data_IF_371066948670
#
_entry.id   IF_371066948670
#
_cell.length_a   1.000
_cell.length_b   1.000
_cell.length_c   1.000
_cell.angle_alpha   90.00
_cell.angle_beta   90.00
_cell.angle_gamma   90.00
#
_symmetry.space_group_name_H-M   'P 1'
#
loop_
_entity.id
_entity.type
_entity.pdbx_description
1 polymer ?
#
# COMPACT_ATOMS: atom_id res chain seq x y z
N UNK A 1 27.55 -5.06 -21.82
CA UNK A 1 27.49 -5.45 -20.63
C UNK A 1 26.33 -5.50 -20.43
N UNK A 2 25.77 -7.36 -20.25
CA UNK A 2 24.25 -7.27 -20.44
C UNK A 2 23.55 -7.32 -18.79
N UNK A 3 23.19 -6.17 -18.73
CA UNK A 3 22.07 -5.85 -17.57
C UNK A 3 20.97 -6.91 -17.65
N UNK A 4 20.76 -7.75 -17.71
CA UNK A 4 19.47 -8.70 -16.89
C UNK A 4 18.88 -7.87 -16.59
N UNK A 5 17.36 -7.59 -17.11
CA UNK A 5 15.92 -7.66 -16.57
C UNK A 5 15.49 -7.67 -15.51
N UNK A 6 16.23 -7.50 -14.00
CA UNK A 6 14.95 -8.53 -13.17
C UNK A 6 13.36 -8.72 -13.84
N UNK A 7 13.19 -9.56 -13.87
CA UNK A 7 11.40 -9.83 -14.30
C UNK A 7 10.71 -9.02 -13.53
N UNK A 8 10.46 -8.27 -14.31
CA UNK A 8 8.81 -7.78 -13.64
C UNK A 8 8.04 -8.91 -12.97
N UNK A 9 7.60 -9.36 -11.79
CA UNK A 9 6.79 -10.26 -11.32
C UNK A 9 5.24 -9.99 -11.93
N UNK A 10 4.93 -10.32 -12.73
CA UNK A 10 3.16 -9.74 -12.38
C UNK A 10 2.76 -10.79 -11.46
N UNK A 11 1.78 -9.94 -10.79
CA UNK A 11 1.14 -9.96 -9.74
C UNK A 11 0.66 -11.68 -9.42
N UNK A 12 -0.48 -12.24 -10.52
CA UNK A 12 -0.53 -13.76 -9.84
C UNK A 12 0.74 -14.52 -9.65
N UNK A 13 1.93 -14.54 -10.80
CA UNK A 13 3.21 -15.44 -10.59
C UNK A 13 3.73 -15.40 -9.42
N UNK A 14 3.89 -14.28 -8.84
CA UNK A 14 4.51 -13.88 -7.65
C UNK A 14 3.72 -14.64 -6.43
N UNK A 15 2.65 -15.35 -6.17
CA UNK A 15 1.85 -15.78 -5.19
C UNK A 15 1.92 -17.40 -5.73
N UNK A 16 2.28 -17.96 -7.07
CA UNK A 16 2.27 -19.31 -7.29
C UNK A 16 3.10 -20.21 -6.71
N UNK A 17 4.26 -19.83 -6.32
CA UNK A 17 5.15 -21.10 -5.35
C UNK A 17 5.36 -20.83 -3.87
N UNK A 18 4.62 -20.42 -3.43
CA UNK A 18 4.45 -20.90 -1.89
C UNK A 18 4.24 -21.70 -1.49
N UNK A 19 5.25 -23.08 -0.87
CA UNK A 19 4.40 -24.26 -0.46
C UNK A 19 4.47 -24.15 0.72
N UNK A 20 3.14 -25.20 1.01
CA UNK A 20 2.53 -24.58 2.66
C UNK A 20 3.37 -24.84 3.87
N UNK A 21 3.94 -23.77 4.53
CA UNK A 21 3.69 -23.58 5.96
C UNK A 21 3.07 -22.63 6.38
N UNK A 22 1.48 -22.57 6.65
CA UNK A 22 0.65 -21.99 7.64
C UNK A 22 0.97 -21.97 8.67
N UNK A 23 2.00 -21.06 9.14
CA UNK A 23 2.45 -21.15 10.56
C UNK A 23 1.89 -19.44 10.54
N UNK A 24 0.83 -19.12 11.23
CA UNK A 24 0.42 -17.21 11.95
C UNK A 24 1.25 -16.95 12.45
N UNK A 25 2.33 -16.19 11.95
CA UNK A 25 3.16 -15.28 12.96
C UNK A 25 2.43 -13.78 12.55
N UNK A 26 1.92 -13.37 13.48
CA UNK A 26 2.37 -11.83 13.34
C UNK A 26 3.63 -11.38 13.34
N UNK A 27 4.88 -10.68 12.43
CA UNK A 27 5.81 -10.29 12.49
C UNK A 27 5.58 -8.55 12.58
N UNK A 28 7.06 -8.42 13.25
CA UNK A 28 7.02 -6.65 13.46
C UNK A 28 8.23 -6.50 12.62
N UNK A 29 7.50 -5.58 11.39
CA UNK A 29 8.62 -4.92 10.12
C UNK A 29 8.24 -3.71 10.17
N UNK A 30 9.08 -3.25 8.83
CA UNK A 30 9.10 -1.63 8.88
C UNK A 30 8.30 -1.13 7.63
N UNK A 31 7.32 -0.46 7.92
CA UNK A 31 6.39 -0.14 6.11
C UNK A 31 7.08 1.41 5.67
N UNK A 32 7.33 1.25 4.49
CA UNK A 32 7.78 2.56 3.85
C UNK A 32 6.40 2.29 3.09
N UNK A 33 6.14 3.99 3.07
CA UNK A 33 4.80 4.20 1.98
C UNK A 33 5.10 5.30 1.53
N UNK A 34 4.84 5.41 0.07
CA UNK A 34 5.75 6.52 -0.68
C UNK A 34 4.20 7.11 -2.00
N UNK A 35 3.99 7.75 -1.63
CA UNK A 35 2.47 8.69 -2.53
C UNK A 35 1.17 7.95 -2.44
N UNK A 36 0.81 7.99 -1.08
CA UNK A 36 -0.39 7.57 -0.35
C UNK A 36 -0.69 9.14 -0.37
N UNK A 37 -0.59 10.24 0.06
CA UNK A 37 -1.26 11.94 0.00
C UNK A 37 -1.72 12.25 -0.78
N UNK A 38 -2.81 12.40 -1.21
CA UNK A 38 -3.74 12.64 -2.20
C UNK A 38 -4.24 14.34 -1.92
N UNK A 39 -4.09 15.43 -1.54
CA UNK A 39 -4.44 16.56 -1.20
C UNK A 39 -3.85 17.14 0.25
N UNK A 40 -2.82 17.82 0.56
CA UNK A 40 -2.42 18.95 1.46
C UNK A 40 -2.21 20.20 0.49
N UNK A 41 -3.29 21.32 0.78
CA UNK A 41 -3.31 22.52 -0.11
C UNK A 41 -2.38 23.13 -0.47
N UNK A 42 -1.24 23.07 -1.87
CA UNK A 42 -0.90 24.58 -2.30
C UNK A 42 0.40 24.76 -3.44
N UNK A 43 0.07 23.21 -3.82
CA UNK A 43 1.00 22.66 -4.83
C UNK A 43 2.37 22.50 -4.85
N UNK A 44 2.91 22.53 -3.52
CA UNK A 44 4.52 21.48 -3.55
C UNK A 44 3.95 20.02 -2.82
N UNK A 45 3.40 19.60 -3.79
CA UNK A 45 3.48 17.81 -3.23
C UNK A 45 5.07 17.31 -3.71
N UNK A 46 5.91 17.46 -2.12
CA UNK A 46 6.75 16.62 -1.82
C UNK A 46 6.07 15.18 -1.70
N UNK A 47 6.54 13.86 -2.25
CA UNK A 47 6.35 12.98 -2.19
C UNK A 47 6.01 12.52 -0.94
N UNK A 48 4.75 12.28 0.08
CA UNK A 48 5.22 11.65 1.42
C UNK A 48 5.71 10.16 1.71
N UNK A 49 6.90 10.03 2.05
CA UNK A 49 7.73 9.16 2.57
C UNK A 49 7.46 8.83 3.65
N UNK A 50 6.47 8.03 4.17
CA UNK A 50 7.22 7.43 5.71
C UNK A 50 7.18 6.07 5.81
N UNK A 51 8.03 5.98 6.97
CA UNK A 51 8.55 5.03 7.56
C UNK A 51 8.36 4.65 8.78
N UNK A 52 7.14 3.78 9.01
CA UNK A 52 6.86 3.29 10.62
C UNK A 52 7.10 2.14 10.55
N UNK A 53 6.67 1.80 12.28
CA UNK A 53 6.53 0.50 12.51
C UNK A 53 5.41 -0.33 11.87
N UNK A 54 5.07 -1.79 12.05
CA UNK A 54 3.63 -2.13 11.74
C UNK A 54 3.89 -3.64 12.18
N UNK A 55 2.99 -4.21 11.52
CA UNK A 55 2.15 -5.46 11.83
C UNK A 55 2.29 -6.66 10.58
N UNK A 56 3.12 -7.19 10.13
CA UNK A 56 2.67 -8.35 8.50
C UNK A 56 2.48 -9.40 9.46
N UNK A 57 1.05 -10.20 8.50
CA UNK A 57 0.66 -11.73 8.24
C UNK A 57 0.47 -11.82 7.04
N UNK A 58 0.82 -13.25 6.63
CA UNK A 58 -0.08 -13.65 6.11
C UNK A 58 -0.79 -14.66 5.96
N UNK A 59 -2.30 -14.55 5.22
CA UNK A 59 -3.54 -15.77 5.49
C UNK A 59 -4.32 -16.12 4.48
N UNK A 60 -4.84 -16.97 4.18
CA UNK A 60 -5.90 -17.34 3.30
C UNK A 60 -5.22 -16.95 1.76
N UNK A 61 -4.06 -16.99 1.52
CA UNK A 61 -3.57 -16.53 -0.15
C UNK A 61 -3.12 -14.75 -0.14
N UNK A 62 -3.27 -14.23 0.81
CA UNK A 62 -2.84 -12.87 0.76
C UNK A 62 -2.08 -12.43 2.36
N UNK A 63 -1.28 -11.20 1.65
CA UNK A 63 -0.66 -10.34 2.89
C UNK A 63 -1.64 -9.54 2.90
N UNK A 64 -1.58 -9.31 4.60
CA UNK A 64 -2.00 -8.17 5.13
C UNK A 64 -0.97 -7.48 6.39
N UNK A 65 -0.39 -6.12 6.17
CA UNK A 65 -0.36 -5.40 6.94
C UNK A 65 -0.91 -4.08 7.42
N UNK A 66 -0.61 -3.70 8.62
CA UNK A 66 -0.98 -3.04 9.75
C UNK A 66 -0.34 -2.18 10.22
N UNK A 67 -0.03 -0.41 10.21
CA UNK A 67 0.56 0.36 10.66
C UNK A 67 -0.72 1.34 11.25
N UNK A 68 0.23 2.38 11.94
CA UNK A 68 -0.34 3.64 12.55
C UNK A 68 0.15 4.76 12.20
N UNK A 69 -0.69 5.68 11.62
CA UNK A 69 -0.01 6.98 11.55
C UNK A 69 -0.45 8.16 12.62
N UNK A 70 0.03 9.16 12.64
CA UNK A 70 -0.57 10.29 13.52
C UNK A 70 -0.80 11.44 12.80
N UNK A 71 -1.66 11.81 12.24
CA UNK A 71 -2.16 12.75 11.16
C UNK A 71 -2.06 14.13 11.73
N UNK A 72 -2.36 14.17 13.18
CA UNK A 72 -2.69 15.43 13.93
C UNK A 72 -2.12 15.19 15.35
N UNK A 73 -2.08 16.38 16.17
CA UNK A 73 -1.71 16.65 17.51
C UNK A 73 -2.29 16.03 18.89
N UNK A 74 -3.50 15.55 18.05
CA UNK A 74 -4.76 14.75 19.30
C UNK A 74 -4.11 13.40 19.39
N UNK A 75 -3.40 12.99 19.14
CA UNK A 75 -2.84 11.52 20.00
C UNK A 75 -3.48 10.53 19.64
N UNK A 76 -4.47 10.49 18.82
CA UNK A 76 -5.15 9.61 17.95
C UNK A 76 -5.25 9.17 16.45
N UNK A 77 -4.34 7.73 16.90
CA UNK A 77 -3.66 7.44 15.58
C UNK A 77 -4.71 6.94 14.29
N UNK A 78 -4.33 7.35 12.82
CA UNK A 78 -5.29 6.36 11.75
C UNK A 78 -4.57 5.63 11.90
N UNK A 79 -5.45 4.39 11.60
CA UNK A 79 -4.93 2.63 11.37
C UNK A 79 -5.20 2.56 10.19
N UNK A 80 -3.70 2.15 9.58
CA UNK A 80 -3.98 1.46 7.99
C UNK A 80 -4.03 0.00 8.29
N UNK A 81 -4.53 -0.22 6.95
CA UNK A 81 -4.69 -1.99 6.41
C UNK A 81 -3.99 -1.69 5.29
N UNK A 82 -3.24 -2.62 5.12
CA UNK A 82 -3.11 -2.89 3.42
C UNK A 82 -2.85 -4.26 3.84
N UNK A 83 -3.58 -5.04 2.17
CA UNK A 83 -4.07 -6.10 2.13
C UNK A 83 -3.56 -6.04 0.56
N UNK A 84 -2.65 -7.67 0.15
CA UNK A 84 -2.11 -7.63 -1.16
C UNK A 84 -2.14 -9.14 -1.25
N UNK A 85 -2.72 -9.35 -2.25
CA UNK A 85 -3.58 -10.19 -3.00
C UNK A 85 -3.46 -10.88 -4.86
N UNK A 86 -3.49 -11.73 -5.15
CA UNK A 86 -3.35 -12.34 -6.50
C UNK A 86 -4.33 -11.48 -7.45
N UNK A 87 -5.92 -10.96 -6.95
CA UNK A 87 -6.48 -9.38 -7.44
C UNK A 87 -5.89 -8.25 -7.80
N UNK A 88 -5.24 -7.77 -6.57
CA UNK A 88 -4.47 -7.03 -6.34
C UNK A 88 -4.10 -6.34 -4.96
N UNK A 89 -4.22 -5.01 -4.91
CA UNK A 89 -4.48 -4.34 -3.63
C UNK A 89 -5.00 -3.98 -2.92
N UNK A 90 -5.52 -3.87 -1.80
CA UNK A 90 -6.54 -2.66 -1.33
C UNK A 90 -5.53 -2.30 0.11
N UNK A 91 -6.47 -0.68 0.01
CA UNK A 91 -5.81 0.22 1.46
C UNK A 91 -7.11 0.55 1.73
N UNK A 92 -7.17 0.54 3.16
CA UNK A 92 -7.89 0.94 4.32
C UNK A 92 -7.71 1.62 5.35
N UNK A 93 -7.93 2.87 5.31
CA UNK A 93 -7.81 3.97 6.36
C UNK A 93 -9.05 4.16 7.53
N UNK A 94 -8.78 3.99 8.76
CA UNK A 94 -9.44 4.58 9.72
C UNK A 94 -9.30 5.31 10.69
N UNK A 95 -9.82 6.44 11.55
CA UNK A 95 -9.72 7.67 12.35
C UNK A 95 -9.87 8.41 11.70
N UNK A 96 -9.05 9.38 11.79
CA UNK A 96 -9.15 10.92 11.40
C UNK A 96 -9.34 11.36 10.33
N UNK A 97 -9.05 10.31 8.95
CA UNK A 97 -9.25 10.03 7.44
C UNK A 97 -9.88 8.33 7.50
N UNK A 98 -10.78 8.18 7.00
CA UNK A 98 -11.63 6.74 6.49
C UNK A 98 -11.69 6.96 5.09
N UNK A 99 -10.78 5.75 4.51
CA UNK A 99 -11.22 5.30 3.21
C UNK A 99 -10.88 3.75 2.67
N UNK A 100 -11.27 3.32 1.64
CA UNK A 100 -11.34 1.86 1.52
C UNK A 100 -11.22 2.27 -0.47
N UNK A 101 -9.64 2.39 -0.67
CA UNK A 101 -9.22 2.20 -2.17
C UNK A 101 -9.03 0.70 -2.65
N UNK A 102 -9.35 0.36 -3.71
CA UNK A 102 -9.22 -0.99 -3.97
C UNK A 102 -8.63 -0.90 -5.27
N UNK A 103 -7.41 -1.43 -5.75
CA UNK A 103 -6.30 -1.48 -6.86
C UNK A 103 -6.53 -2.52 -7.66
N UNK A 104 -7.62 -2.86 -8.38
CA UNK A 104 -7.30 -4.24 -8.90
C UNK A 104 -7.19 -3.84 -10.53
N UNK A 105 -6.66 -4.30 -11.61
CA UNK A 105 -5.55 -4.36 -12.79
C UNK A 105 -6.83 -4.50 -13.61
N UNK A 106 -7.05 -3.37 -14.83
CA UNK A 106 -8.45 -3.34 -16.04
C UNK A 106 -9.75 -3.52 -15.41
N UNK A 107 -9.90 -2.62 -13.98
CA UNK A 107 -11.28 -2.56 -13.18
C UNK A 107 -10.81 -0.78 -12.47
N UNK A 108 -12.26 0.12 -12.92
CA UNK A 108 -12.17 1.46 -12.25
C UNK A 108 -13.20 1.11 -10.86
N UNK A 109 -12.38 1.12 -9.98
CA UNK A 109 -13.17 1.43 -8.59
C UNK A 109 -13.04 2.74 -8.15
N UNK A 110 -14.21 2.53 -7.07
CA UNK A 110 -14.78 3.98 -6.39
C UNK A 110 -14.11 4.13 -5.09
N UNK A 111 -13.61 5.20 -4.59
CA UNK A 111 -13.09 5.16 -2.72
C UNK A 111 -13.76 6.47 -2.94
N UNK A 112 -13.82 6.34 -1.50
CA UNK A 112 -14.59 7.76 -0.43
C UNK A 112 -13.38 7.99 0.00
N UNK A 113 -12.96 8.95 0.32
CA UNK A 113 -12.33 9.45 1.05
C UNK A 113 -12.89 10.72 1.94
N UNK A 114 -12.89 10.47 3.14
CA UNK A 114 -13.76 10.92 4.05
C UNK A 114 -12.87 11.80 5.34
N UNK A 115 -13.02 12.59 5.37
CA UNK A 115 -12.03 13.38 6.67
C UNK A 115 -13.01 14.18 7.46
N UNK A 116 -13.18 14.84 8.76
CA UNK A 116 -13.95 15.63 9.24
C UNK A 116 -14.85 16.74 8.25
N UNK A 117 -13.57 17.48 7.66
CA UNK A 117 -14.35 18.75 6.65
C UNK A 117 -15.30 18.05 5.75
N UNK A 118 -15.38 16.85 5.26
CA UNK A 118 -16.50 16.88 4.06
C UNK A 118 -15.79 14.92 3.85
N UNK A 119 -16.70 14.62 2.90
CA UNK A 119 -16.34 13.20 1.95
C UNK A 119 -16.08 13.63 0.46
N UNK A 120 -14.95 13.39 -0.25
CA UNK A 120 -14.45 13.29 -1.78
C UNK A 120 -14.63 12.16 -2.05
N UNK A 121 -15.02 11.95 -3.36
CA UNK A 121 -15.42 10.62 -4.50
C UNK A 121 -14.39 10.81 -5.14
N UNK A 122 -13.50 9.55 -5.68
CA UNK A 122 -12.65 9.55 -6.06
C UNK A 122 -12.87 8.47 -6.94
N UNK A 123 -12.42 8.20 -8.76
CA UNK A 123 -12.28 7.17 -9.36
C UNK A 123 -10.48 6.64 -9.45
N UNK A 124 -10.48 5.85 -8.92
CA UNK A 124 -9.18 5.09 -9.72
C UNK A 124 -9.63 3.39 -10.06
N UNK A 125 -8.28 3.91 -11.08
CA UNK A 125 -8.16 2.83 -12.43
C UNK A 125 -6.53 2.63 -12.07
N UNK A 126 -6.03 1.28 -11.89
CA UNK A 126 -4.97 0.61 -11.75
C UNK A 126 -4.49 -0.04 -13.38
N UNK A 127 -3.71 0.77 -13.83
CA UNK A 127 -3.20 0.55 -15.07
C UNK A 127 -1.73 -0.34 -14.61
N UNK A 128 -0.68 -0.58 -13.57
CA UNK A 128 -0.09 -1.56 -13.31
C UNK A 128 0.30 -1.70 -11.79
N UNK A 129 0.11 -3.59 -11.79
CA UNK A 129 1.10 -3.49 -10.43
C UNK A 129 1.55 -4.48 -10.46
N UNK A 130 2.71 -4.08 -9.89
CA UNK A 130 3.99 -4.91 -9.36
C UNK A 130 4.01 -5.56 -8.03
N UNK A 131 4.52 -6.42 -8.09
CA UNK A 131 4.74 -7.64 -6.73
C UNK A 131 6.00 -8.29 -6.12
N UNK A 132 6.59 -8.19 -5.85
CA UNK A 132 8.13 -9.04 -5.35
C UNK A 132 7.97 -9.45 -4.12
N UNK A 133 8.41 -10.67 -4.10
CA UNK A 133 8.40 -10.78 -2.52
C UNK A 133 10.03 -11.66 -2.64
N UNK A 134 10.20 -11.72 -1.59
CA UNK A 134 11.84 -12.08 -1.40
C UNK A 134 11.73 -12.35 0.50
N UNK A 135 12.44 -13.26 0.97
CA UNK A 135 12.46 -13.34 2.67
C UNK A 135 12.90 -12.10 2.83
N UNK A 136 12.06 -12.48 4.31
CA UNK A 136 11.72 -11.35 4.90
C UNK A 136 11.48 -9.56 4.57
N UNK A 137 10.72 -9.41 2.88
CA UNK A 137 10.42 -8.36 2.39
C UNK A 137 9.43 -8.55 1.10
N UNK A 138 8.57 -7.40 1.13
CA UNK A 138 7.20 -7.39 0.47
C UNK A 138 7.95 -6.32 -0.62
N UNK A 139 7.77 -5.95 -2.17
CA UNK A 139 7.64 -4.83 -2.56
C UNK A 139 6.81 -4.97 -3.29
N UNK A 140 6.06 -3.68 -3.04
CA UNK A 140 4.40 -3.50 -4.05
C UNK A 140 4.37 -1.92 -4.69
N UNK A 141 4.48 -1.99 -5.88
CA UNK A 141 4.09 -1.17 -6.59
C UNK A 141 2.91 -0.51 -7.57
N UNK A 142 1.95 0.21 -6.92
CA UNK A 142 0.96 0.29 -8.12
C UNK A 142 1.30 2.13 -9.05
N UNK A 143 0.95 1.61 -10.06
CA UNK A 143 0.34 2.81 -10.84
C UNK A 143 -0.83 2.59 -11.58
N UNK A 144 -1.57 4.05 -11.33
CA UNK A 144 -3.00 4.22 -11.25
C UNK A 144 -3.48 5.72 -11.61
N UNK A 145 -4.52 5.56 -12.49
CA UNK A 145 -5.11 6.89 -12.54
C UNK A 145 -6.24 7.69 -11.73
N UNK A 146 -6.03 8.77 -11.27
CA UNK A 146 -6.87 9.35 -10.32
C UNK A 146 -8.10 10.02 -10.97
N UNK A 147 -8.93 9.93 -10.66
CA UNK A 147 -10.40 10.82 -10.87
C UNK A 147 -11.20 11.50 -10.39
N UNK A 148 -11.37 12.54 -10.43
CA UNK A 148 -12.09 13.46 -9.16
C UNK A 148 -13.81 14.01 -10.01
N UNK A 149 -14.53 13.72 -9.45
CA UNK A 149 -15.55 14.42 -10.34
C UNK A 149 -16.00 14.06 -11.88
N UNK A 150 -15.57 12.70 -11.88
CA UNK A 150 -15.18 12.25 -13.50
C UNK A 150 -14.25 12.59 -14.74
N UNK A 151 -13.85 13.42 -14.10
CA UNK A 151 -12.19 13.89 -14.48
C UNK A 151 -11.37 13.16 -14.20
N UNK A 152 -10.54 13.15 -14.99
CA UNK A 152 -8.94 13.33 -14.97
C UNK A 152 -8.59 14.12 -14.26
N UNK A 153 -7.32 13.59 -13.14
CA UNK A 153 -6.84 14.33 -12.18
C UNK A 153 -5.35 14.27 -12.53
N UNK A 154 -4.84 12.98 -12.37
CA UNK A 154 -3.34 12.26 -12.01
C UNK A 154 -3.14 11.32 -12.48
N UNK A 155 -1.83 11.12 -13.46
CA UNK A 155 -0.79 9.48 -12.85
C UNK A 155 -0.27 9.67 -11.61
N UNK A 156 -0.64 8.23 -10.56
CA UNK A 156 -0.19 8.29 -9.33
C UNK A 156 0.79 6.99 -9.43
N UNK A 157 1.68 7.02 -8.64
CA UNK A 157 2.45 5.90 -7.99
C UNK A 157 2.50 5.83 -6.51
N UNK A 158 2.01 4.58 -6.22
CA UNK A 158 2.03 3.87 -5.10
C UNK A 158 3.15 2.82 -4.70
N UNK A 159 4.10 3.20 -3.42
CA UNK A 159 4.96 2.30 -3.67
C UNK A 159 4.70 1.82 -2.14
N UNK A 160 5.22 0.72 -1.87
CA UNK A 160 4.86 -0.27 -0.34
C UNK A 160 6.03 -0.99 -0.15
N UNK A 161 7.02 -1.00 0.59
CA UNK A 161 8.14 -1.56 0.95
C UNK A 161 7.48 -2.07 2.47
N UNK A 162 7.77 -3.28 2.87
CA UNK A 162 7.35 -3.72 4.01
C UNK A 162 9.30 -4.94 4.20
N UNK A 163 9.28 -4.79 5.34
CA UNK A 163 10.52 -5.08 5.36
C UNK A 163 10.84 -5.91 7.12
N UNK A 164 11.18 -7.63 7.57
CA UNK A 164 11.07 -7.80 8.49
C UNK A 164 11.88 -7.23 9.38
N UNK A 165 11.47 -6.71 10.98
CA UNK A 165 12.98 -6.11 11.72
C UNK A 165 13.68 -7.27 11.84
N UNK A 166 15.40 -6.92 11.15
CA UNK A 166 15.93 -7.55 12.03
C UNK A 166 16.72 -6.93 13.39
N UNK A 167 16.61 -7.61 14.31
CA UNK A 167 16.66 -7.70 15.76
C UNK A 167 18.39 -7.64 15.88
N UNK A 168 19.42 -7.73 14.76
CA UNK A 168 20.63 -7.90 15.00
C UNK A 168 21.54 -6.54 14.74
N UNK A 169 20.90 -5.62 15.33
CA UNK A 169 21.80 -4.62 15.39
C UNK A 169 21.52 -4.09 17.02
N UNK A 170 21.20 -4.42 18.16
CA UNK A 170 21.33 -3.70 19.11
C UNK A 170 23.12 -3.59 19.74
N UNK A 171 23.91 -2.52 19.48
CA UNK A 171 24.78 -2.14 20.46
C UNK A 171 24.65 -1.93 21.13
#
# INVERSE_FOLDING_TARGET
MHIQKAGSGVMPEAFLNRKGNEHNMEKQVLVHVSGLHMMEGDGQEEPVEIVVPGEHYFRNGSHYVRYEEMLDDSNKPTVNYIKISPKGMEVRKKGLVNTHMVFEQGKKNVAFYTTPFGTLQMGIAATNLEFKEKEGCLDMKVDYALEMNEGYVADCCLSILVEEKNDHFAL
#
